data_IF_687355623626
#
_entry.id   IF_687355623626
#
_cell.length_a   1.000
_cell.length_b   1.000
_cell.length_c   1.000
_cell.angle_alpha   90.00
_cell.angle_beta   90.00
_cell.angle_gamma   90.00
#
_symmetry.space_group_name_H-M   'P 1'
#
loop_
_entity.id
_entity.type
_entity.pdbx_description
1 polymer ?
#
# COMPACT_ATOMS: atom_id res chain seq x y z
N UNK A 1 18.70 21.06 1.56
CA UNK A 1 17.19 20.15 1.64
C UNK A 1 16.68 19.62 0.17
N UNK A 2 16.63 17.81 0.83
CA UNK A 2 16.08 16.97 -0.06
C UNK A 2 14.89 17.70 -0.70
N UNK A 3 13.86 16.75 -1.72
CA UNK A 3 13.10 16.92 -2.09
C UNK A 3 11.83 16.83 -1.43
N UNK A 4 10.50 17.49 -1.53
CA UNK A 4 9.39 17.63 -0.64
C UNK A 4 9.07 16.26 -0.38
N UNK A 5 9.14 15.28 0.33
CA UNK A 5 8.33 14.13 0.76
C UNK A 5 8.92 13.47 -0.25
N UNK A 6 10.67 13.16 -0.74
CA UNK A 6 11.11 11.97 -1.47
C UNK A 6 12.27 11.30 -1.48
N UNK A 7 13.46 12.35 -2.64
CA UNK A 7 14.58 11.69 -2.89
C UNK A 7 15.80 12.90 -1.54
N UNK A 8 16.50 12.26 -1.01
CA UNK A 8 17.55 12.68 -0.30
C UNK A 8 18.10 13.89 -0.89
N UNK A 9 19.13 14.58 -0.73
CA UNK A 9 19.77 15.22 -1.44
C UNK A 9 21.23 15.16 -2.27
N UNK A 10 21.60 14.03 -1.38
CA UNK A 10 22.88 13.01 -1.12
C UNK A 10 22.67 12.61 -2.77
N UNK A 11 21.35 11.94 -2.99
CA UNK A 11 20.93 10.78 -3.88
C UNK A 11 20.49 11.54 -5.69
N UNK A 12 20.09 12.94 -5.23
CA UNK A 12 19.49 13.89 -6.65
C UNK A 12 21.09 13.63 -7.50
N UNK A 13 20.32 13.49 -8.78
CA UNK A 13 21.35 13.37 -9.72
C UNK A 13 22.36 14.77 -10.11
N UNK A 14 23.42 14.74 -10.02
CA UNK A 14 24.26 15.79 -10.16
C UNK A 14 23.86 16.92 -11.03
N UNK A 15 23.20 17.10 -12.38
CA UNK A 15 22.23 17.63 -13.38
C UNK A 15 21.20 18.26 -12.69
N UNK A 16 20.57 17.74 -11.49
CA UNK A 16 19.43 18.79 -10.71
C UNK A 16 20.12 19.91 -10.27
N UNK A 17 21.06 20.23 -9.95
CA UNK A 17 21.51 21.69 -9.64
C UNK A 17 21.75 22.67 -11.05
N UNK A 18 21.54 22.38 -11.97
CA UNK A 18 22.08 22.37 -13.43
C UNK A 18 20.95 22.86 -14.00
N UNK A 19 20.75 24.57 -13.60
CA UNK A 19 19.21 25.31 -14.37
C UNK A 19 19.05 24.90 -15.89
N UNK A 20 19.83 25.08 -16.91
CA UNK A 20 20.23 25.21 -18.03
C UNK A 20 19.64 23.54 -18.47
N UNK A 21 20.39 22.16 -18.01
CA UNK A 21 19.99 20.93 -18.01
C UNK A 21 18.46 20.87 -17.28
N UNK A 22 17.85 21.08 -16.54
CA UNK A 22 16.93 21.04 -15.58
C UNK A 22 15.77 22.10 -16.42
N UNK A 23 15.93 23.17 -16.56
CA UNK A 23 14.63 23.75 -17.96
C UNK A 23 15.14 22.83 -18.67
N UNK A 24 15.93 22.37 -19.46
CA UNK A 24 15.55 21.61 -20.77
C UNK A 24 14.47 20.16 -20.43
N UNK A 25 15.23 19.75 -19.29
CA UNK A 25 14.45 18.48 -18.78
C UNK A 25 12.81 18.87 -18.68
N UNK A 26 12.38 20.05 -17.67
CA UNK A 26 11.35 20.17 -17.25
C UNK A 26 10.27 20.60 -18.76
N UNK A 27 10.52 20.80 -19.51
CA UNK A 27 9.91 21.33 -20.73
C UNK A 27 9.15 20.45 -20.85
N UNK A 28 7.87 20.24 -22.22
CA UNK A 28 7.30 19.33 -23.18
C UNK A 28 8.08 18.50 -23.35
N UNK A 29 7.53 17.31 -23.75
CA UNK A 29 8.19 16.96 -25.14
C UNK A 29 7.96 17.56 -26.57
N UNK A 30 8.58 16.93 -26.96
CA UNK A 30 8.42 17.41 -28.82
C UNK A 30 8.28 16.03 -29.91
N UNK A 31 7.26 16.03 -30.77
CA UNK A 31 7.36 14.94 -31.49
C UNK A 31 8.73 13.72 -31.55
N UNK A 32 8.39 12.39 -31.01
CA UNK A 32 9.48 11.39 -31.43
C UNK A 32 10.12 11.19 -32.23
N UNK A 33 9.62 11.39 -33.56
CA UNK A 33 10.05 11.46 -34.76
C UNK A 33 11.22 12.69 -35.20
N UNK A 34 10.52 14.04 -34.40
CA UNK A 34 11.74 14.58 -34.92
C UNK A 34 13.41 14.77 -34.11
N UNK A 35 13.45 14.07 -32.90
CA UNK A 35 14.69 13.67 -32.01
C UNK A 35 14.56 12.72 -31.15
N UNK A 36 14.96 11.51 -31.48
CA UNK A 36 14.08 10.39 -30.89
C UNK A 36 15.30 10.30 -29.37
N UNK A 37 16.72 10.72 -30.35
CA UNK A 37 17.48 10.98 -28.67
C UNK A 37 17.23 11.47 -27.82
N UNK A 38 16.69 12.82 -27.71
CA UNK A 38 16.71 13.89 -27.04
C UNK A 38 15.65 13.55 -26.21
N UNK A 39 14.57 12.62 -26.91
CA UNK A 39 12.90 11.54 -26.24
C UNK A 39 13.53 10.90 -25.19
N UNK A 40 14.17 10.20 -25.89
CA UNK A 40 14.78 8.66 -24.91
C UNK A 40 15.44 8.99 -23.54
N UNK A 41 16.41 9.91 -23.81
CA UNK A 41 16.81 10.74 -23.10
C UNK A 41 16.30 10.84 -21.42
N UNK A 42 15.35 11.81 -21.96
CA UNK A 42 14.35 12.79 -20.69
C UNK A 42 13.43 12.14 -20.52
N UNK A 43 13.23 10.85 -21.36
CA UNK A 43 12.26 9.28 -20.82
C UNK A 43 12.74 8.58 -19.99
N UNK A 44 14.23 8.55 -19.73
CA UNK A 44 15.15 7.76 -19.14
C UNK A 44 15.53 8.56 -17.58
N UNK A 45 15.54 9.62 -17.90
CA UNK A 45 16.05 10.20 -16.76
C UNK A 45 14.22 10.60 -15.99
N UNK A 46 13.44 10.67 -16.40
CA UNK A 46 12.08 10.65 -15.27
C UNK A 46 11.67 9.66 -15.23
N UNK A 47 11.68 8.46 -15.80
CA UNK A 47 11.76 6.81 -15.23
C UNK A 47 12.24 6.53 -14.19
N UNK A 48 13.70 7.27 -14.29
CA UNK A 48 14.63 6.64 -13.41
C UNK A 48 14.81 7.18 -12.08
N UNK A 49 13.94 8.75 -12.22
CA UNK A 49 13.61 9.62 -10.63
C UNK A 49 12.42 9.03 -10.08
N UNK A 50 11.29 8.34 -11.07
CA UNK A 50 10.09 8.13 -10.30
C UNK A 50 10.25 6.56 -9.68
N UNK A 51 11.58 5.92 -10.52
CA UNK A 51 11.81 5.07 -9.83
C UNK A 51 12.86 4.79 -8.30
N UNK A 52 13.37 6.14 -8.61
CA UNK A 52 13.78 6.09 -7.14
C UNK A 52 13.33 6.88 -6.32
N UNK A 53 12.48 7.69 -6.45
CA UNK A 53 11.57 8.28 -5.68
C UNK A 53 10.69 7.48 -4.86
N UNK A 54 10.16 6.42 -5.84
CA UNK A 54 9.22 5.18 -4.67
C UNK A 54 10.36 4.50 -4.27
N UNK A 55 11.45 4.05 -4.49
CA UNK A 55 12.07 3.35 -3.34
C UNK A 55 12.97 4.17 -2.17
N UNK A 56 12.72 5.39 -2.43
CA UNK A 56 13.17 6.21 -1.36
C UNK A 56 12.18 6.42 -0.14
N UNK A 57 10.90 6.02 -0.77
CA UNK A 57 9.27 6.71 0.44
C UNK A 57 9.05 4.90 0.68
N UNK A 58 9.82 4.00 -0.45
CA UNK A 58 8.71 2.12 -0.06
C UNK A 58 7.39 3.06 -0.29
N UNK A 59 7.22 3.20 -1.07
CA UNK A 59 5.73 3.38 -1.65
C UNK A 59 5.78 3.40 -3.09
N UNK A 60 5.07 2.48 -3.63
CA UNK A 60 5.23 1.13 -4.90
C UNK A 60 3.96 2.61 -5.94
N UNK A 61 2.97 2.89 -5.18
CA UNK A 61 2.04 4.25 -5.57
C UNK A 61 2.22 5.07 -6.25
N UNK A 62 2.00 5.21 -7.57
CA UNK A 62 2.42 6.89 -8.03
C UNK A 62 1.16 7.55 -9.03
N UNK A 63 1.28 8.67 -8.91
CA UNK A 63 0.13 9.34 -9.79
C UNK A 63 1.10 10.87 -10.68
N UNK A 64 0.96 11.30 -11.65
CA UNK A 64 1.97 12.14 -12.60
C UNK A 64 1.13 12.81 -11.76
N UNK A 65 0.33 13.57 -11.21
CA UNK A 65 -0.02 14.73 -10.21
C UNK A 65 0.95 14.69 -9.23
N UNK A 66 1.00 13.58 -8.26
CA UNK A 66 2.33 13.93 -7.30
C UNK A 66 3.42 13.64 -7.41
N UNK A 67 3.86 12.72 -7.89
CA UNK A 67 5.17 13.57 -8.83
C UNK A 67 5.66 14.51 -9.68
N UNK A 68 4.84 15.09 -10.36
CA UNK A 68 4.98 16.62 -10.36
C UNK A 68 5.36 17.47 -9.27
N UNK A 69 3.99 17.30 -8.13
CA UNK A 69 4.54 18.11 -7.01
C UNK A 69 5.58 18.03 -5.96
N UNK A 70 6.13 16.51 -6.26
CA UNK A 70 7.68 15.91 -5.09
C UNK A 70 8.52 16.12 -6.19
N UNK A 71 8.60 16.32 -7.62
CA UNK A 71 9.48 17.03 -8.11
C UNK A 71 9.50 18.71 -8.53
N UNK A 72 8.68 19.47 -7.72
CA UNK A 72 9.08 20.78 -7.84
C UNK A 72 10.17 21.43 -7.51
N UNK A 73 10.63 21.77 -8.34
CA UNK A 73 11.93 22.70 -8.50
C UNK A 73 11.93 24.29 -8.84
N UNK A 74 12.10 25.12 -7.58
CA UNK A 74 12.17 27.25 -8.07
C UNK A 74 10.63 27.13 -8.36
N UNK A 75 9.71 26.81 -7.95
CA UNK A 75 8.24 26.97 -8.19
C UNK A 75 7.46 26.65 -9.27
N UNK A 76 8.66 25.77 -9.97
CA UNK A 76 7.86 24.49 -11.36
C UNK A 76 7.94 23.51 -11.07
N UNK A 77 7.01 23.00 -12.25
CA UNK A 77 6.64 21.14 -12.27
C UNK A 77 7.26 20.95 -13.32
N UNK A 78 7.76 19.39 -13.95
CA UNK A 78 7.96 19.41 -14.94
C UNK A 78 7.01 18.55 -15.87
N UNK A 79 6.86 19.59 -16.79
CA UNK A 79 5.36 19.85 -17.37
C UNK A 79 4.93 18.12 -18.10
N UNK A 80 6.36 17.63 -18.61
CA UNK A 80 6.25 16.25 -18.72
C UNK A 80 5.67 15.40 -18.76
N UNK A 81 5.51 15.61 -17.29
CA UNK A 81 5.24 13.87 -16.82
C UNK A 81 4.25 13.10 -16.95
N UNK A 82 3.05 13.65 -17.22
CA UNK A 82 2.17 12.62 -17.46
C UNK A 82 2.27 11.71 -18.59
N UNK A 83 3.44 12.08 -19.64
CA UNK A 83 3.67 11.53 -21.04
C UNK A 83 4.50 10.22 -20.05
N UNK A 84 5.52 10.38 -19.47
CA UNK A 84 6.42 9.77 -18.96
C UNK A 84 5.69 8.47 -18.43
N UNK A 85 4.36 9.01 -17.52
CA UNK A 85 3.61 7.83 -16.74
C UNK A 85 3.08 7.16 -17.39
N UNK A 86 2.78 7.68 -19.00
CA UNK A 86 1.80 6.98 -19.79
C UNK A 86 2.21 6.03 -20.37
N UNK A 87 3.70 6.35 -20.79
CA UNK A 87 4.81 5.77 -21.51
C UNK A 87 5.51 4.36 -20.46
N UNK A 88 5.91 4.72 -19.28
CA UNK A 88 5.88 3.74 -18.26
C UNK A 88 4.55 2.61 -18.32
N UNK A 89 3.75 2.98 -18.30
CA UNK A 89 2.63 2.29 -18.23
C UNK A 89 2.50 1.25 -19.59
N UNK A 90 2.39 1.92 -20.63
CA UNK A 90 2.60 1.16 -22.09
C UNK A 90 3.81 0.16 -22.23
N UNK A 91 4.60 0.35 -21.56
CA UNK A 91 5.90 -0.04 -21.83
C UNK A 91 6.15 -1.64 -20.43
N UNK A 92 4.75 -1.25 -19.70
CA UNK A 92 4.90 -2.36 -18.51
C UNK A 92 5.47 -2.32 -17.39
N UNK A 93 6.59 -1.11 -17.13
CA UNK A 93 6.61 -0.46 -15.90
C UNK A 93 5.51 -0.27 -15.12
N UNK A 94 4.76 0.04 -15.11
CA UNK A 94 3.61 0.58 -14.32
C UNK A 94 2.48 -0.42 -14.96
N UNK A 95 1.72 -0.47 -13.83
CA UNK A 95 0.08 -1.35 -13.71
C UNK A 95 -0.65 -0.57 -13.43
N UNK A 96 -2.16 -0.99 -13.45
CA UNK A 96 -2.78 -0.38 -12.99
C UNK A 96 -3.06 -1.02 -11.42
N UNK A 97 -3.31 0.29 -10.22
CA UNK A 97 -3.32 -0.16 -9.05
C UNK A 97 -4.61 -1.50 -8.69
N UNK A 98 -5.68 -1.23 -9.30
CA UNK A 98 -6.71 -2.73 -9.44
C UNK A 98 -5.85 -3.99 -9.84
N UNK A 99 -4.97 -4.25 -10.08
CA UNK A 99 -4.63 -5.66 -10.87
C UNK A 99 -4.28 -6.58 -9.48
N UNK A 100 -2.79 -5.98 -8.46
CA UNK A 100 -2.85 -6.54 -7.33
C UNK A 100 -4.27 -6.90 -5.80
N UNK A 101 -5.11 -5.96 -6.32
CA UNK A 101 -6.24 -6.01 -5.25
C UNK A 101 -6.76 -6.74 -5.89
N UNK A 102 -7.14 -7.20 -7.36
CA UNK A 102 -7.86 -8.44 -8.04
C UNK A 102 -7.17 -9.76 -7.63
N UNK A 103 -5.79 -9.55 -8.03
CA UNK A 103 -4.97 -11.48 -7.80
C UNK A 103 -5.11 -11.62 -6.21
N UNK A 104 -5.31 -10.67 -5.18
CA UNK A 104 -5.37 -11.07 -3.85
C UNK A 104 -7.05 -11.75 -3.73
N UNK A 105 -8.08 -11.17 -4.41
CA UNK A 105 -9.15 -11.45 -3.87
C UNK A 105 -9.74 -12.35 -4.78
N UNK A 106 -9.60 -12.71 -6.06
CA UNK A 106 -10.20 -13.22 -6.99
C UNK A 106 -9.02 -14.07 -7.51
N UNK A 107 -7.71 -14.09 -7.01
CA UNK A 107 -6.75 -15.41 -7.53
C UNK A 107 -6.10 -14.99 -8.65
N UNK A 108 -4.84 -15.52 -9.38
CA UNK A 108 -4.21 -14.88 -10.74
C UNK A 108 -5.38 -15.31 -11.93
N UNK A 109 -6.06 -16.24 -11.95
CA UNK A 109 -7.05 -16.78 -12.56
C UNK A 109 -8.00 -15.99 -13.22
N UNK A 110 -8.57 -15.16 -11.65
CA UNK A 110 -9.53 -14.18 -11.73
C UNK A 110 -8.88 -12.46 -12.42
N UNK A 111 -8.00 -12.51 -12.43
CA UNK A 111 -7.14 -11.08 -12.95
C UNK A 111 -7.02 -11.53 -14.68
N UNK A 112 -6.58 -13.02 -15.06
CA UNK A 112 -6.53 -13.59 -16.21
C UNK A 112 -8.03 -13.31 -17.37
N UNK A 113 -8.81 -13.65 -16.41
CA UNK A 113 -10.19 -13.24 -16.87
C UNK A 113 -10.86 -12.16 -17.03
N UNK A 114 -10.24 -11.39 -16.33
CA UNK A 114 -10.86 -9.74 -15.98
C UNK A 114 -9.95 -8.82 -17.02
N UNK A 115 -8.95 -9.54 -17.53
CA UNK A 115 -8.04 -8.79 -18.29
C UNK A 115 -8.13 -9.23 -19.69
N UNK A 116 -9.03 -10.06 -20.26
CA UNK A 116 -9.61 -10.85 -21.40
C UNK A 116 -10.99 -9.75 -21.61
N UNK A 117 -11.76 -9.61 -20.12
CA UNK A 117 -12.76 -8.82 -20.22
C UNK A 117 -12.54 -7.81 -20.80
N UNK A 118 -11.36 -7.03 -20.27
CA UNK A 118 -11.02 -5.83 -20.83
C UNK A 118 -10.81 -5.26 -21.95
N UNK A 119 -10.05 -6.58 -22.93
CA UNK A 119 -9.88 -6.44 -23.98
C UNK A 119 -11.11 -6.74 -24.79
N UNK A 120 -12.27 -7.45 -24.33
CA UNK A 120 -13.35 -7.82 -25.31
C UNK A 120 -14.31 -6.98 -24.72
N UNK A 121 -14.76 -5.93 -23.94
CA UNK A 121 -15.97 -4.90 -23.79
C UNK A 121 -15.31 -3.68 -25.06
N UNK A 122 -16.50 -3.70 -25.65
CA UNK A 122 -16.11 -2.06 -26.38
C UNK A 122 -17.52 -1.58 -25.78
N UNK A 123 -17.22 -0.17 -25.50
CA UNK A 123 -18.03 1.05 -24.71
C UNK A 123 -18.43 0.49 -23.92
N UNK A 124 -18.56 1.40 -22.36
CA UNK A 124 -19.25 2.15 -21.68
C UNK A 124 -18.28 2.49 -20.27
N UNK A 125 -17.64 1.75 -20.03
CA UNK A 125 -16.75 1.81 -18.61
C UNK A 125 -14.90 1.91 -18.30
N UNK A 126 -15.07 1.91 -19.82
CA UNK A 126 -13.52 2.28 -19.92
C UNK A 126 -12.89 3.35 -21.14
N UNK A 127 -13.34 4.28 -21.42
CA UNK A 127 -12.86 5.33 -22.15
C UNK A 127 -11.24 5.82 -21.67
N UNK A 128 -10.97 5.56 -20.69
CA UNK A 128 -9.43 6.46 -20.02
C UNK A 128 -9.01 5.42 -20.22
N UNK A 129 -9.11 3.84 -20.07
CA UNK A 129 -7.69 2.64 -19.90
C UNK A 129 -7.49 2.24 -21.09
N UNK A 130 -8.76 2.23 -21.86
CA UNK A 130 -8.47 1.49 -23.49
C UNK A 130 -8.12 2.21 -24.48
N UNK A 131 -8.12 3.18 -24.20
CA UNK A 131 -7.42 3.95 -25.62
C UNK A 131 -6.25 3.69 -25.50
N UNK A 132 -5.46 3.90 -24.39
CA UNK A 132 -3.91 3.27 -23.62
C UNK A 132 -3.27 2.17 -24.55
N UNK A 133 -4.23 1.13 -25.15
CA UNK A 133 -4.12 -0.46 -25.67
C UNK A 133 -4.14 0.15 -27.39
N UNK A 134 -4.77 1.34 -27.67
CA UNK A 134 -4.22 1.17 -29.48
C UNK A 134 -2.81 1.51 -29.63
N UNK A 135 -2.36 0.93 -30.63
CA UNK A 135 -0.77 1.16 -31.45
C UNK A 135 -1.01 2.33 -31.85
N UNK A 136 -0.09 3.32 -32.09
CA UNK A 136 0.40 4.25 -33.27
C UNK A 136 -0.64 5.91 -32.98
N UNK A 137 -1.23 6.15 -32.40
CA UNK A 137 -1.10 7.35 -32.09
C UNK A 137 -1.23 8.01 -31.09
N UNK A 138 0.20 9.04 -31.17
CA UNK A 138 0.91 10.06 -30.29
C UNK A 138 -0.03 11.13 -30.56
N UNK A 139 -0.90 11.16 -30.04
CA UNK A 139 -2.18 12.35 -29.21
C UNK A 139 -1.57 13.97 -29.17
N UNK A 140 -1.66 14.69 -30.17
CA UNK A 140 -1.12 16.15 -29.95
C UNK A 140 -2.21 17.21 -29.32
N UNK A 141 -1.59 17.86 -28.45
CA UNK A 141 -2.72 19.15 -28.08
C UNK A 141 -2.69 20.34 -29.39
N UNK A 142 -2.89 21.34 -29.16
CA UNK A 142 -3.29 22.33 -29.74
C UNK A 142 -1.76 23.33 -30.54
N UNK A 143 -0.83 23.00 -29.86
CA UNK A 143 0.19 23.74 -29.94
C UNK A 143 1.15 22.48 -30.99
N UNK A 144 0.80 21.26 -31.46
CA UNK A 144 1.38 19.93 -31.47
C UNK A 144 2.26 19.14 -30.88
N UNK A 145 2.04 19.73 -29.52
CA UNK A 145 2.78 18.67 -28.37
C UNK A 145 2.57 17.65 -28.01
N UNK A 146 2.82 16.30 -28.14
CA UNK A 146 2.42 15.47 -27.37
C UNK A 146 1.58 15.63 -25.96
N UNK A 147 0.72 14.76 -26.12
CA UNK A 147 -0.25 15.15 -25.34
C UNK A 147 -0.72 13.31 -24.52
N UNK A 148 -0.82 13.73 -23.32
CA UNK A 148 -1.26 12.22 -22.57
C UNK A 148 -2.24 11.50 -22.49
N UNK A 149 -3.24 10.83 -22.31
CA UNK A 149 -4.42 10.19 -22.99
C UNK A 149 -4.78 9.94 -21.08
N UNK A 150 -3.90 9.75 -20.02
CA UNK A 150 -4.53 9.69 -18.51
C UNK A 150 -4.38 10.95 -17.99
N UNK A 151 -5.61 10.84 -16.88
CA UNK A 151 -5.62 11.21 -16.08
C UNK A 151 -4.77 11.72 -14.96
N UNK A 152 -3.72 12.56 -14.68
CA UNK A 152 -2.66 13.48 -14.24
C UNK A 152 -3.05 12.59 -12.79
N UNK A 153 -3.89 12.85 -12.02
CA UNK A 153 -4.33 12.17 -11.06
C UNK A 153 -4.67 10.31 -11.13
N UNK A 154 -4.69 9.78 -11.91
CA UNK A 154 -4.58 8.40 -11.73
C UNK A 154 -3.55 7.75 -11.23
N UNK A 155 -3.98 7.07 -10.83
CA UNK A 155 -3.27 5.99 -9.70
C UNK A 155 -2.65 4.93 -10.29
N UNK A 156 -1.46 4.30 -10.57
CA UNK A 156 -0.43 3.40 -10.88
C UNK A 156 0.36 2.94 -9.89
N UNK A 157 1.18 1.50 -10.26
CA UNK A 157 1.82 0.85 -9.87
C UNK A 157 3.05 0.86 -10.05
N UNK A 158 4.23 1.08 -9.31
CA UNK A 158 5.78 0.58 -10.20
C UNK A 158 5.65 -1.29 -9.91
N UNK A 159 6.24 -1.65 -11.00
CA UNK A 159 6.32 -3.18 -11.08
C UNK A 159 7.27 -3.40 -10.21
N UNK A 160 8.49 -2.64 -10.54
CA UNK A 160 9.62 -3.03 -9.93
C UNK A 160 9.40 -2.78 -8.41
N UNK A 161 8.98 -1.60 -7.65
CA UNK A 161 8.95 -1.65 -6.82
C UNK A 161 8.05 -2.40 -5.53
N UNK A 162 7.26 -3.02 -6.44
CA UNK A 162 6.34 -3.92 -5.69
C UNK A 162 6.97 -5.25 -5.26
N UNK A 163 7.48 -5.32 -6.24
CA UNK A 163 8.63 -6.79 -6.51
C UNK A 163 9.48 -6.68 -5.74
N UNK A 164 10.11 -5.74 -5.73
CA UNK A 164 11.69 -5.40 -4.39
C UNK A 164 10.70 -5.27 -2.98
N UNK A 165 9.58 -4.79 -2.84
CA UNK A 165 9.10 -4.56 -1.25
C UNK A 165 8.45 -6.18 -0.99
N UNK A 166 7.41 -6.93 -1.82
CA UNK A 166 7.15 -7.60 -1.72
C UNK A 166 7.78 -9.27 -1.21
N UNK A 167 9.33 -9.19 -2.07
CA UNK A 167 10.20 -9.73 -1.56
C UNK A 167 10.87 -9.22 -0.04
N UNK A 168 10.88 -8.27 -0.17
CA UNK A 168 11.81 -7.61 1.37
C UNK A 168 10.76 -8.19 2.74
N UNK A 169 9.38 -8.11 2.18
CA UNK A 169 8.20 -8.12 3.40
C UNK A 169 8.59 -9.64 3.71
N UNK A 170 8.70 -10.89 2.57
CA UNK A 170 9.11 -12.34 3.00
C UNK A 170 9.93 -12.52 3.39
N UNK A 171 11.08 -11.81 2.84
CA UNK A 171 12.67 -12.33 3.81
C UNK A 171 12.84 -12.18 4.95
N UNK A 172 12.46 -10.33 5.58
CA UNK A 172 12.28 -9.71 7.13
C UNK A 172 10.62 -10.23 7.79
N UNK A 173 10.01 -10.88 7.21
CA UNK A 173 9.07 -11.58 8.14
C UNK A 173 9.81 -12.28 9.36
N UNK A 174 8.97 -11.88 10.38
CA UNK A 174 10.43 -12.23 11.97
C UNK A 174 10.25 -13.37 11.96
N UNK A 175 11.32 -14.25 12.67
CA UNK A 175 11.23 -15.32 12.44
C UNK A 175 10.81 -16.08 13.62
N UNK A 176 9.75 -17.07 13.84
CA UNK A 176 8.93 -18.04 14.56
C UNK A 176 7.51 -17.03 15.10
N UNK A 177 7.17 -16.15 14.12
CA UNK A 177 6.13 -15.85 13.98
C UNK A 177 5.08 -16.02 13.06
N UNK A 178 4.10 -16.68 13.30
CA UNK A 178 2.92 -16.98 12.16
C UNK A 178 2.79 -16.65 10.93
N UNK A 179 2.84 -17.07 9.78
CA UNK A 179 3.15 -16.59 8.19
C UNK A 179 1.59 -16.34 7.62
N UNK A 180 0.79 -16.61 9.05
CA UNK A 180 -0.76 -16.58 8.49
C UNK A 180 -1.59 -16.23 9.44
N UNK A 181 -2.59 -15.68 8.70
CA UNK A 181 -3.71 -14.79 9.74
C UNK A 181 -4.53 -14.21 8.78
N UNK A 182 -5.37 -13.31 9.15
CA UNK A 182 -5.99 -12.41 8.80
C UNK A 182 -5.20 -11.14 8.52
N UNK A 183 -5.50 -10.46 7.33
CA UNK A 183 -4.91 -8.97 6.42
C UNK A 183 -4.07 -7.99 7.79
N UNK A 184 -5.18 -7.94 8.60
CA UNK A 184 -5.02 -6.84 9.89
C UNK A 184 -3.81 -8.05 11.13
N UNK A 185 -3.98 -9.33 10.90
CA UNK A 185 -2.42 -10.18 11.71
C UNK A 185 -1.53 -9.65 10.65
N UNK A 186 -1.24 -10.00 10.15
CA UNK A 186 -0.16 -10.02 9.45
C UNK A 186 0.80 -8.58 8.99
N UNK A 187 -0.09 -7.46 9.18
CA UNK A 187 -0.23 -6.28 9.16
C UNK A 187 0.68 -6.14 10.67
N UNK A 188 0.15 -6.25 11.68
CA UNK A 188 0.65 -6.35 12.92
C UNK A 188 1.96 -6.95 13.13
N UNK A 189 1.58 -8.39 12.60
CA UNK A 189 3.09 -9.49 12.81
C UNK A 189 4.27 -8.59 11.87
N UNK A 190 4.05 -8.37 11.20
CA UNK A 190 4.99 -7.83 10.29
C UNK A 190 5.80 -6.12 10.57
N UNK A 191 5.14 -5.75 11.47
CA UNK A 191 5.41 -4.35 12.30
C UNK A 191 5.34 -3.51 10.88
N UNK A 192 4.63 -3.56 10.38
CA UNK A 192 4.40 -2.50 8.91
C UNK A 192 3.60 -1.43 9.34
N UNK A 193 4.32 -0.16 8.70
CA UNK A 193 4.31 1.25 9.16
C UNK A 193 3.50 1.89 7.93
N UNK A 194 3.60 1.47 7.09
CA UNK A 194 2.90 2.34 5.73
C UNK A 194 1.12 1.85 5.42
N UNK A 195 0.82 2.37 4.68
CA UNK A 195 -0.54 1.84 4.33
C UNK A 195 -1.26 0.40 4.28
N UNK A 196 -2.43 0.36 4.45
CA UNK A 196 -3.09 -0.80 4.35
C UNK A 196 -2.83 -1.34 3.01
N UNK A 197 -3.13 0.02 2.21
CA UNK A 197 -3.41 -0.37 0.42
C UNK A 197 -2.23 -0.85 -0.06
N UNK A 198 -0.81 -0.45 0.40
CA UNK A 198 0.38 -1.01 -0.25
C UNK A 198 0.48 -2.65 0.46
N UNK A 199 0.19 -2.82 1.51
CA UNK A 199 0.66 -4.32 2.34
C UNK A 199 -0.84 -5.42 1.55
N UNK A 200 -1.36 -4.38 1.11
CA UNK A 200 -2.67 -5.48 0.31
C UNK A 200 -2.21 -5.33 -0.91
N UNK A 201 -1.25 -4.66 -2.14
CA UNK A 201 -0.64 -4.81 -3.03
C UNK A 201 0.24 -5.30 -3.20
N UNK A 202 1.55 -5.65 -2.28
CA UNK A 202 1.86 -6.51 -1.70
C UNK A 202 1.85 -7.96 -2.24
N UNK A 203 0.90 -8.32 -1.05
CA UNK A 203 0.28 -9.49 -1.03
C UNK A 203 -0.29 -10.00 -2.51
N UNK A 204 -1.24 -8.94 -2.80
CA UNK A 204 -1.45 -9.40 -4.12
C UNK A 204 -0.53 -9.91 -5.26
N UNK A 205 1.10 -9.11 -5.28
CA UNK A 205 2.02 -9.62 -6.02
C UNK A 205 2.36 -11.35 -5.53
N UNK A 206 2.62 -11.58 -4.40
CA UNK A 206 3.17 -12.72 -3.65
C UNK A 206 2.03 -13.80 -4.02
N UNK A 207 0.29 -13.85 -4.19
CA UNK A 207 -0.20 -14.34 -5.08
C UNK A 207 -0.20 -14.88 -6.19
N UNK A 208 -0.03 -13.62 -6.86
CA UNK A 208 0.50 -13.76 -8.27
C UNK A 208 1.97 -14.47 -8.13
N UNK A 209 3.08 -14.43 -7.64
CA UNK A 209 4.34 -15.26 -7.34
C UNK A 209 3.99 -17.09 -7.14
N UNK A 210 2.99 -17.04 -6.31
CA UNK A 210 2.34 -18.62 -5.38
C UNK A 210 3.28 -18.41 -4.36
N UNK A 211 3.50 -17.63 -3.95
CA UNK A 211 4.09 -16.95 -2.40
C UNK A 211 3.56 -17.03 -1.16
N UNK A 212 2.26 -16.17 -1.90
CA UNK A 212 1.41 -16.38 -1.16
C UNK A 212 -0.26 -17.16 -1.60
N UNK A 213 -1.23 -17.14 -0.54
CA UNK A 213 -2.66 -17.66 -0.89
C UNK A 213 -3.79 -17.11 0.20
N UNK A 214 -5.01 -16.51 -0.10
CA UNK A 214 -6.02 -15.90 0.33
C UNK A 214 -7.29 -16.95 -0.01
N UNK A 215 -7.71 -17.48 1.54
CA UNK A 215 -9.20 -18.07 1.07
C UNK A 215 -9.76 -17.76 2.37
N UNK A 216 -11.06 -16.83 1.62
CA UNK A 216 -11.81 -16.24 2.29
C UNK A 216 -11.12 -14.69 3.24
N UNK A 217 -11.09 -14.80 4.57
CA UNK A 217 -10.20 -13.71 5.11
C UNK A 217 -9.34 -14.35 5.45
N UNK A 218 -8.65 -15.67 5.56
CA UNK A 218 -6.99 -16.35 5.85
C UNK A 218 -6.08 -15.82 4.67
N UNK A 219 -5.06 -15.48 4.81
CA UNK A 219 -3.67 -15.29 4.24
C UNK A 219 -2.83 -15.80 5.10
N UNK A 220 -2.16 -16.67 4.05
CA UNK A 220 -0.80 -17.90 4.51
C UNK A 220 -0.02 -17.33 3.51
N UNK A 221 1.48 -17.01 4.26
CA UNK A 221 2.68 -16.01 3.45
C UNK A 221 3.75 -17.77 3.30
N UNK A 222 4.25 -18.09 2.54
CA UNK A 222 5.49 -19.22 2.14
C UNK A 222 6.37 -18.54 3.44
N UNK A 223 7.30 -19.47 2.98
CA UNK A 223 8.76 -19.55 3.76
C UNK A 223 9.08 -18.69 2.40
N UNK A 224 10.71 -17.57 2.30
CA UNK A 224 11.46 -17.19 1.06
C UNK A 224 11.97 -18.66 0.46
N UNK A 225 11.66 -17.74 -0.63
CA UNK A 225 12.00 -18.92 -2.18
C UNK A 225 11.16 -20.17 -2.01
N UNK A 226 9.82 -20.47 -0.94
CA UNK A 226 9.04 -21.81 -1.46
C UNK A 226 7.80 -21.29 -2.15
N UNK A 227 7.36 -22.42 -2.36
CA UNK A 227 6.04 -22.17 -2.82
C UNK A 227 4.77 -22.46 -1.56
N UNK A 228 3.68 -21.25 -1.72
CA UNK A 228 2.78 -21.79 -0.58
C UNK A 228 2.04 -23.10 -0.72
N UNK A 229 1.64 -23.64 0.72
CA UNK A 229 0.49 -24.62 0.31
C UNK A 229 -1.01 -23.62 0.32
N UNK A 230 -1.70 -24.87 -0.30
CA UNK A 230 -3.41 -24.17 0.08
C UNK A 230 -3.84 -23.97 1.47
N UNK A 231 -4.60 -23.26 1.71
CA UNK A 231 -5.07 -22.71 3.09
C UNK A 231 -6.12 -24.24 3.45
N UNK A 232 -6.13 -24.99 4.27
CA UNK A 232 -6.35 -26.07 4.42
C UNK A 232 -7.65 -25.79 5.78
N UNK A 233 -8.72 -26.06 5.81
CA UNK A 233 -9.84 -26.62 7.09
C UNK A 233 -8.97 -25.67 8.89
N UNK A 234 -8.34 -27.15 8.85
CA UNK A 234 -6.73 -26.84 9.85
C UNK A 234 -6.34 -25.24 9.96
N UNK A 235 -6.03 -24.71 8.91
CA UNK A 235 -5.29 -23.24 9.32
C UNK A 235 -6.79 -22.22 9.25
N UNK A 236 -7.85 -22.56 8.90
CA UNK A 236 -9.15 -21.53 8.99
C UNK A 236 -9.16 -22.26 10.48
N UNK A 237 -9.00 -22.92 11.39
CA UNK A 237 -9.89 -22.97 12.45
C UNK A 237 -8.34 -22.43 13.78
N UNK A 238 -6.92 -22.76 13.09
CA UNK A 238 -5.95 -21.75 13.52
C UNK A 238 -6.50 -19.98 13.57
N UNK A 239 -6.40 -19.99 12.65
CA UNK A 239 -6.43 -18.34 12.46
C UNK A 239 -7.28 -17.71 13.36
N UNK A 240 -8.74 -18.56 12.98
CA UNK A 240 -10.25 -18.08 14.13
C UNK A 240 -9.83 -18.15 15.53
N UNK A 241 -8.74 -18.84 16.20
CA UNK A 241 -8.61 -19.09 17.28
C UNK A 241 -6.94 -18.17 17.57
N UNK A 242 -6.20 -17.81 17.05
CA UNK A 242 -5.55 -16.34 16.70
C UNK A 242 -6.14 -15.02 17.45
N UNK A 243 -7.45 -14.93 16.12
CA UNK A 243 -7.87 -13.79 16.13
C UNK A 243 -8.86 -13.70 17.27
N UNK A 244 -9.30 -14.72 17.82
CA UNK A 244 -10.48 -14.92 19.17
C UNK A 244 -9.23 -14.58 20.30
N UNK A 245 -7.57 -14.87 20.55
CA UNK A 245 -7.03 -15.03 21.65
C UNK A 245 -6.71 -13.01 21.18
N UNK A 246 -6.17 -13.19 20.17
CA UNK A 246 -5.58 -11.31 19.85
C UNK A 246 -7.06 -10.30 20.64
N UNK A 247 -8.37 -10.56 20.20
CA UNK A 247 -9.45 -9.93 20.74
C UNK A 247 -9.72 -9.83 22.25
N UNK A 248 -9.73 -11.42 22.49
CA UNK A 248 -9.82 -11.28 23.98
C UNK A 248 -8.42 -10.76 24.78
N UNK A 249 -7.22 -10.79 24.69
CA UNK A 249 -6.49 -10.16 24.93
C UNK A 249 -6.62 -8.37 24.87
N UNK A 250 -6.99 -7.59 23.92
CA UNK A 250 -7.31 -6.65 23.39
C UNK A 250 -8.22 -5.82 24.76
N UNK A 251 -9.78 -6.35 24.87
CA UNK A 251 -10.76 -6.41 25.70
C UNK A 251 -9.68 -6.89 27.05
N UNK A 252 -9.68 -7.71 27.26
CA UNK A 252 -8.74 -7.89 28.91
C UNK A 252 -8.02 -6.57 29.37
N UNK A 253 -7.17 -6.08 28.23
CA UNK A 253 -5.94 -4.78 28.83
C UNK A 253 -6.99 -3.64 28.52
N UNK A 254 -8.31 -3.55 28.01
CA UNK A 254 -8.73 -2.29 28.16
C UNK A 254 -9.74 -2.39 28.90
N UNK A 255 -10.20 -3.88 29.38
CA UNK A 255 -11.19 -3.61 31.26
C UNK A 255 -10.15 -3.69 32.11
N UNK A 256 -8.96 -3.95 32.01
CA UNK A 256 -8.07 -3.75 33.32
C UNK A 256 -8.23 -2.47 33.68
N UNK A 257 -7.87 -1.66 32.06
CA UNK A 257 -7.22 0.22 32.02
C UNK A 257 -8.76 0.82 33.00
N UNK A 258 -10.34 -0.07 32.27
CA UNK A 258 -11.21 0.71 32.86
C UNK A 258 -11.60 0.66 34.50
N UNK A 259 -11.30 -0.75 35.06
CA UNK A 259 -10.86 -0.58 36.33
C UNK A 259 -10.12 0.25 37.43
N UNK A 260 -8.44 0.14 36.77
CA UNK A 260 -7.57 1.18 37.17
C UNK A 260 -8.32 2.59 37.41
N UNK A 261 -8.79 2.76 36.36
CA UNK A 261 -9.68 4.33 35.98
C UNK A 261 -10.44 4.46 37.41
N UNK A 262 -11.72 3.34 37.64
CA UNK A 262 -12.95 3.45 38.25
C UNK A 262 -12.23 3.25 39.79
N UNK A 263 -11.52 3.18 40.03
CA UNK A 263 -10.42 2.95 41.29
C UNK A 263 -10.10 4.12 41.51
N UNK A 264 -9.33 5.31 40.67
CA UNK A 264 -8.64 6.11 40.53
C UNK A 264 -9.93 7.66 41.29
N UNK A 265 -11.12 7.17 40.28
CA UNK A 265 -11.91 8.20 40.25
C UNK A 265 -12.96 7.89 41.87
N UNK A 266 -13.22 6.83 42.45
CA UNK A 266 -13.59 6.41 43.48
C UNK A 266 -12.95 7.25 44.31
N UNK A 267 -11.55 7.13 44.41
CA UNK A 267 -10.55 7.67 45.41
C UNK A 267 -10.41 9.16 45.46
N UNK A 268 -10.41 9.50 44.50
CA UNK A 268 -10.54 10.95 44.19
C UNK A 268 -12.35 11.43 44.39
N UNK A 269 -12.92 11.07 43.88
CA UNK A 269 -14.38 11.50 44.99
C UNK A 269 -14.52 11.04 46.83
N UNK A 270 -13.60 10.26 47.01
CA UNK A 270 -13.47 10.10 48.23
C UNK A 270 -13.12 11.42 49.16
N UNK A 271 -11.99 12.04 48.27
CA UNK A 271 -10.89 12.85 48.83
C UNK A 271 -11.49 14.49 48.91
N UNK A 272 -12.55 14.68 48.19
CA UNK A 272 -13.63 15.61 47.94
C UNK A 272 -14.70 15.50 48.69
N UNK A 273 -14.74 14.13 49.57
CA UNK A 273 -16.28 13.76 50.97
C UNK A 273 -17.12 13.68 49.84
N UNK A 274 -17.25 13.41 48.46
CA UNK A 274 -18.41 13.08 47.69
C UNK A 274 -18.60 11.14 47.84
N UNK A 275 -19.40 10.75 48.84
CA UNK A 275 -19.28 9.55 49.22
C UNK A 275 -20.01 8.79 48.24
N UNK A 276 -21.27 9.65 47.55
CA UNK A 276 -21.99 8.85 46.67
C UNK A 276 -21.67 8.85 45.29
N UNK A 277 -20.48 9.45 44.81
CA UNK A 277 -19.80 9.37 43.66
C UNK A 277 -19.17 8.15 43.80
N UNK A 278 -18.11 8.16 44.67
CA UNK A 278 -17.47 6.95 45.21
C UNK A 278 -17.96 5.64 45.47
N UNK A 279 -19.08 5.79 45.76
CA UNK A 279 -19.95 4.26 45.47
C UNK A 279 -20.44 4.10 44.17
N UNK A 280 -20.09 4.59 43.50
CA UNK A 280 -20.83 4.52 42.03
C UNK A 280 -19.93 4.31 41.33
N UNK A 281 -18.62 4.99 41.73
CA UNK A 281 -17.26 4.63 40.73
C UNK A 281 -17.03 2.71 41.53
N UNK A 282 -16.96 2.91 42.70
CA UNK A 282 -16.37 1.54 43.24
C UNK A 282 -18.07 0.27 42.73
N UNK A 283 -19.08 0.82 42.53
CA UNK A 283 -19.85 -0.32 41.68
C UNK A 283 -19.80 -0.83 40.40
N UNK A 284 -19.23 0.26 39.65
CA UNK A 284 -18.44 0.52 38.12
C UNK A 284 -17.59 -0.58 38.11
N UNK A 285 -16.67 -0.13 38.81
CA UNK A 285 -15.36 -1.09 39.17
C UNK A 285 -15.82 -2.62 39.42
N UNK A 286 -16.50 -3.11 40.77
CA UNK A 286 -16.98 -4.08 40.43
C UNK A 286 -17.50 -5.19 39.43
N UNK A 287 -18.64 -4.37 38.58
CA UNK A 287 -18.83 -5.03 37.48
C UNK A 287 -18.09 -4.79 36.42
N UNK A 288 -17.34 -4.34 36.11
CA UNK A 288 -15.81 -3.93 35.06
C UNK A 288 -14.86 -5.32 35.52
N UNK A 289 -14.80 -5.48 36.81
CA UNK A 289 -13.92 -6.72 37.39
C UNK A 289 -14.51 -8.03 36.95
N UNK A 290 -16.08 -8.29 37.15
CA UNK A 290 -16.46 -9.34 36.77
C UNK A 290 -15.96 -9.61 35.31
N UNK A 291 -16.04 -8.85 34.72
CA UNK A 291 -16.16 -9.12 33.48
C UNK A 291 -14.38 -9.23 32.41
N UNK A 292 -13.67 -8.46 33.23
CA UNK A 292 -12.54 -8.68 33.30
C UNK A 292 -11.90 -10.37 33.57
N UNK A 293 -12.63 -10.91 34.74
CA UNK A 293 -12.34 -12.20 35.07
C UNK A 293 -12.69 -13.10 33.76
N UNK A 294 -13.60 -12.95 33.66
CA UNK A 294 -14.49 -13.86 32.89
C UNK A 294 -13.96 -13.80 31.51
N UNK A 295 -13.18 -12.68 30.65
CA UNK A 295 -12.67 -12.35 29.71
C UNK A 295 -11.32 -12.93 29.57
N UNK A 296 -10.84 -12.70 31.25
CA UNK A 296 -9.88 -13.26 31.12
C UNK A 296 -9.57 -15.14 31.29
N UNK A 297 -10.38 -15.83 31.85
CA UNK A 297 -10.58 -17.50 31.37
C UNK A 297 -10.71 -17.65 30.20
N UNK A 298 -11.45 -16.81 29.49
CA UNK A 298 -12.02 -17.55 28.11
C UNK A 298 -10.70 -17.52 27.18
N UNK A 299 -10.00 -15.93 27.67
CA UNK A 299 -8.65 -16.49 26.99
C UNK A 299 -7.55 -17.41 27.24
N UNK A 300 -7.61 -17.62 28.38
CA UNK A 300 -6.76 -18.97 29.00
C UNK A 300 -7.58 -20.34 28.50
N UNK A 301 -8.98 -20.35 28.31
CA UNK A 301 -9.43 -21.69 27.31
C UNK A 301 -9.27 -21.65 26.49
N UNK A 302 -8.95 -20.72 25.78
CA UNK A 302 -8.29 -20.23 23.99
C UNK A 302 -6.68 -20.62 23.81
N UNK A 303 -5.94 -20.65 24.82
CA UNK A 303 -4.17 -21.04 24.43
C UNK A 303 -4.08 -22.17 25.45
N UNK A 304 -5.24 -22.84 25.68
CA UNK A 304 -4.91 -24.50 26.04
C UNK A 304 -5.27 -25.08 24.80
#
# INVERSE_FOLDING_TARGET
MGLPGGIPEAELPQCWSDDVRMNALFAPFRIKAANPESWDMKMKFWSDMLRQWCRSRKEPIVSAADAKNAFNRKGRTPACLDIVVEEMYRNGDLCPLSKYQQILHNGPEGWVKWGARLAFKPAAFALTAVASFMPNRQTVDNDGLPKASIDSTQRFVLESAVKEQATELLQKYPPGVERMGTIEELIRNSEWTQSRETFELLLGYLVSQGAAVKKGDVVKLAEPDKKVSPVTESDEALVKLMCAETRLEGEALRLARDVATAQADAKAALNVGNKLAAKNHLRRKHKTNLRLERCSNALENVRQ
#
